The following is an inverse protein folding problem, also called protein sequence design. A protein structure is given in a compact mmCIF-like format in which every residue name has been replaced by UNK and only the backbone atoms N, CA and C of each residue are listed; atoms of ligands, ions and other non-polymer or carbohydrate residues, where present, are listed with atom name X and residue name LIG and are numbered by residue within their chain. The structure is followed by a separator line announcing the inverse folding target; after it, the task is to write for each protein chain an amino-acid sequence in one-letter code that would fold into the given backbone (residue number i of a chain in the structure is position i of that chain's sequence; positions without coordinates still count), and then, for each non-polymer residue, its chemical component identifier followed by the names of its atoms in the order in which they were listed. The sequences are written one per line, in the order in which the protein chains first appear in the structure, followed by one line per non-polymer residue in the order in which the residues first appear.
data_IF_727784131528
#
_entry.id   IF_727784131528
#
_cell.length_a   1.000
_cell.length_b   1.000
_cell.length_c   1.000
_cell.angle_alpha   90.00
_cell.angle_beta   90.00
_cell.angle_gamma   90.00
#
_symmetry.space_group_name_H-M   'P 1'
#
loop_
_entity.id
_entity.type
_entity.pdbx_description
1 polymer ?
#
# COMPACT_ATOMS: atom_id res chain seq x y z
N UNK A 1 17.86 -0.23 34.38
CA UNK A 1 16.91 0.15 33.72
C UNK A 1 17.44 1.22 33.07
N UNK A 2 17.32 0.74 31.24
CA UNK A 2 17.67 1.69 30.14
C UNK A 2 16.19 2.56 30.58
N UNK A 3 16.89 3.96 30.34
CA UNK A 3 15.24 4.91 30.32
C UNK A 3 14.95 4.91 28.52
N UNK A 4 13.42 4.44 28.55
CA UNK A 4 13.15 4.82 27.61
C UNK A 4 12.87 5.89 26.76
N UNK A 5 13.81 6.43 25.59
CA UNK A 5 13.59 7.71 25.37
C UNK A 5 13.12 8.34 23.95
N UNK A 6 12.61 7.31 23.27
CA UNK A 6 11.85 6.78 22.09
C UNK A 6 10.99 5.84 21.75
N UNK A 7 9.72 6.28 21.10
CA UNK A 7 9.30 5.35 20.68
C UNK A 7 8.70 5.28 19.44
N UNK A 8 8.64 3.87 19.09
CA UNK A 8 8.31 3.99 17.38
C UNK A 8 6.70 3.79 17.61
N UNK A 9 5.87 4.98 16.17
CA UNK A 9 4.50 4.75 16.61
C UNK A 9 4.21 4.13 14.88
N UNK A 10 3.32 3.21 15.15
CA UNK A 10 2.55 2.64 13.94
C UNK A 10 1.21 2.92 14.19
N UNK A 11 0.77 3.24 12.90
CA UNK A 11 -0.64 3.57 12.89
C UNK A 11 -1.25 1.99 12.13
N UNK A 12 -3.00 1.72 12.98
CA UNK A 12 -2.90 0.31 12.39
C UNK A 12 -4.55 1.15 11.78
N UNK A 13 -5.15 0.30 10.74
CA UNK A 13 -6.37 0.08 10.18
C UNK A 13 -6.99 -1.11 10.46
N UNK A 14 -8.53 -1.00 11.77
CA UNK A 14 -9.23 -1.80 12.43
C UNK A 14 -9.86 -2.50 10.93
N UNK A 15 -10.88 -3.37 11.15
CA UNK A 15 -12.02 -3.47 9.67
C UNK A 15 -12.83 -2.56 9.18
N UNK A 16 -12.78 -2.22 7.89
CA UNK A 16 -13.23 -1.11 7.69
C UNK A 16 -14.73 -1.53 7.00
N UNK A 17 -15.67 -0.60 7.00
CA UNK A 17 -16.70 -0.67 6.49
C UNK A 17 -17.51 0.31 6.37
N UNK A 18 -18.59 0.92 5.33
CA UNK A 18 -19.15 2.49 4.98
C UNK A 18 -19.62 2.99 6.26
N UNK A 19 -20.01 2.34 7.38
CA UNK A 19 -20.46 2.99 8.47
C UNK A 19 -19.37 3.64 9.80
N UNK A 20 -18.61 2.61 9.73
CA UNK A 20 -17.11 3.21 10.54
C UNK A 20 -16.25 2.40 10.58
N UNK A 21 -15.44 2.56 10.96
CA UNK A 21 -14.05 2.17 11.37
C UNK A 21 -13.18 2.26 12.63
N UNK A 22 -12.15 1.70 12.91
CA UNK A 22 -11.46 2.28 14.08
C UNK A 22 -9.93 2.07 13.51
N UNK A 23 -9.52 3.37 13.87
CA UNK A 23 -7.52 3.64 14.21
C UNK A 23 -6.95 3.42 15.32
N UNK A 24 -6.39 2.46 15.56
CA UNK A 24 -4.71 2.52 16.72
C UNK A 24 -4.00 2.87 16.44
N UNK A 25 -3.53 3.65 17.44
CA UNK A 25 -2.49 3.86 17.49
C UNK A 25 -1.68 3.45 18.32
N UNK A 26 -0.50 2.28 17.97
CA UNK A 26 0.59 1.63 18.90
C UNK A 26 1.98 2.78 19.03
N UNK A 27 2.59 2.38 20.31
CA UNK A 27 4.23 2.95 20.67
C UNK A 27 4.67 1.85 20.92
N UNK A 28 5.89 1.61 20.58
CA UNK A 28 6.91 0.36 21.31
C UNK A 28 7.89 0.75 21.30
N UNK A 29 9.07 1.20 21.88
CA UNK A 29 10.18 0.98 22.22
C UNK A 29 11.06 1.04 21.16
N UNK A 30 11.76 1.83 20.36
CA UNK A 30 12.62 1.40 19.32
C UNK A 30 13.32 0.83 19.92
N UNK A 31 14.42 -0.40 18.99
CA UNK A 31 14.77 -1.09 18.86
C UNK A 31 14.86 -2.97 19.96
N UNK A 32 13.47 -2.99 20.35
CA UNK A 32 13.10 -4.34 21.29
C UNK A 32 12.42 -4.94 20.30
N UNK A 33 12.83 -6.03 20.00
CA UNK A 33 11.74 -7.15 18.89
C UNK A 33 10.70 -7.64 19.47
N UNK A 34 9.35 -8.08 19.17
CA UNK A 34 8.38 -7.93 19.50
C UNK A 34 7.84 -9.11 20.62
N UNK A 35 9.20 -10.53 20.69
CA UNK A 35 8.87 -11.60 21.11
C UNK A 35 10.05 -11.03 23.02
N UNK A 36 9.88 -9.82 22.89
CA UNK A 36 10.85 -9.33 24.60
C UNK A 36 9.66 -8.93 25.00
N UNK A 37 8.66 -8.55 24.55
CA UNK A 37 7.48 -7.27 25.36
C UNK A 37 6.92 -8.64 26.72
N UNK A 38 7.15 -9.71 26.55
CA UNK A 38 6.25 -10.43 27.62
C UNK A 38 6.71 -9.90 29.36
N UNK A 39 7.98 -9.29 29.25
CA UNK A 39 8.37 -9.36 30.36
C UNK A 39 8.79 -7.80 31.44
N UNK A 40 7.90 -6.56 30.19
CA UNK A 40 8.36 -5.42 30.19
C UNK A 40 7.40 -4.14 30.53
N UNK A 41 6.05 -4.65 31.59
CA UNK A 41 5.02 -3.91 31.87
C UNK A 41 5.80 -2.84 32.75
N UNK A 42 7.06 -2.93 33.33
CA UNK A 42 7.65 -1.79 33.88
C UNK A 42 7.67 -0.57 33.32
N UNK A 43 8.15 -0.72 32.03
CA UNK A 43 7.96 0.62 31.62
C UNK A 43 7.06 1.20 30.68
N UNK A 44 5.68 0.86 30.81
CA UNK A 44 4.65 1.51 30.73
C UNK A 44 3.94 2.41 31.05
N UNK A 45 4.54 1.95 33.07
CA UNK A 45 3.08 2.20 33.98
C UNK A 45 3.05 3.78 33.99
N UNK A 46 4.16 4.69 33.66
CA UNK A 46 4.55 6.14 33.66
C UNK A 46 3.89 6.75 32.13
N UNK A 47 4.26 6.12 30.73
CA UNK A 47 3.69 6.26 29.81
C UNK A 47 2.16 6.88 29.69
N UNK A 48 1.93 7.88 28.72
CA UNK A 48 0.62 7.42 28.10
C UNK A 48 0.68 7.83 26.57
N UNK A 49 -0.30 7.70 26.18
CA UNK A 49 -0.62 8.10 24.58
C UNK A 49 -1.81 8.56 24.79
N UNK A 50 -1.81 10.10 23.92
CA UNK A 50 -3.01 11.09 23.52
C UNK A 50 -3.05 11.52 21.90
N UNK A 51 -4.05 12.09 21.77
CA UNK A 51 -4.02 12.74 20.43
C UNK A 51 -5.42 12.82 19.35
N UNK A 52 -5.45 12.97 18.45
CA UNK A 52 -6.84 12.75 17.80
C UNK A 52 -6.24 12.60 16.24
N UNK A 53 -7.70 12.43 15.62
CA UNK A 53 -7.36 12.00 13.80
C UNK A 53 -8.35 13.12 13.43
N UNK A 54 -7.87 13.68 12.06
CA UNK A 54 -8.91 14.86 11.77
C UNK A 54 -9.27 14.56 10.30
N UNK A 55 -9.85 14.78 9.21
CA UNK A 55 -10.30 14.32 7.92
C UNK A 55 -11.53 14.02 8.24
N UNK A 56 -12.35 13.55 6.35
CA UNK A 56 -11.22 13.51 5.76
C UNK A 56 -10.43 14.61 5.01
N UNK A 57 -9.73 14.67 4.27
CA UNK A 57 -9.37 15.80 3.65
C UNK A 57 -9.30 15.44 1.78
N UNK A 58 -9.32 16.31 1.02
CA UNK A 58 -9.09 15.62 -0.51
C UNK A 58 -8.86 17.36 -1.10
N UNK A 59 -7.74 16.82 -1.70
CA UNK A 59 -7.27 18.62 -2.67
C UNK A 59 -7.87 19.07 -3.50
N UNK A 60 -9.04 17.75 -4.20
CA UNK A 60 -9.62 17.63 -5.34
C UNK A 60 -11.13 17.98 -5.07
N UNK A 61 -11.54 17.96 -3.78
CA UNK A 61 -13.27 17.98 -3.78
C UNK A 61 -13.43 18.97 -2.24
N UNK A 62 -14.48 19.21 -2.06
CA UNK A 62 -14.46 19.63 -0.67
C UNK A 62 -15.12 18.62 0.13
N UNK A 63 -14.36 18.22 1.26
CA UNK A 63 -15.05 17.31 2.27
C UNK A 63 -15.19 18.13 3.61
N UNK A 64 -15.97 17.08 4.46
CA UNK A 64 -16.18 17.61 6.18
C UNK A 64 -15.56 17.18 6.73
N UNK A 65 -14.29 17.66 6.84
CA UNK A 65 -13.89 16.83 8.20
C UNK A 65 -14.30 16.94 9.61
N UNK A 66 -14.08 15.80 10.56
CA UNK A 66 -14.50 15.61 11.87
C UNK A 66 -13.36 15.88 12.54
N UNK A 67 -13.09 15.92 13.84
CA UNK A 67 -11.72 16.04 14.88
C UNK A 67 -12.58 14.75 16.19
N UNK A 68 -11.50 13.78 15.87
CA UNK A 68 -11.66 12.78 16.61
C UNK A 68 -10.63 11.98 17.85
N UNK A 69 -11.03 12.45 18.93
CA UNK A 69 -9.09 12.10 20.29
C UNK A 69 -9.45 10.58 20.04
N UNK A 70 -8.20 9.90 20.10
CA UNK A 70 -8.06 8.95 20.68
C UNK A 70 -8.09 8.35 21.91
N UNK A 71 -8.93 7.30 22.27
CA UNK A 71 -9.11 7.18 23.47
C UNK A 71 -7.79 5.89 24.28
N UNK A 72 -7.15 6.31 25.59
CA UNK A 72 -6.06 5.05 25.89
C UNK A 72 -6.76 3.68 25.96
N UNK A 73 -5.74 2.69 25.41
CA UNK A 73 -6.93 1.34 26.11
C UNK A 73 -5.86 0.80 27.07
N UNK A 74 -5.24 1.43 27.88
CA UNK A 74 -4.93 0.91 28.85
C UNK A 74 -3.64 0.30 28.76
N UNK A 75 -3.40 -0.84 29.49
CA UNK A 75 -1.71 -1.62 29.20
C UNK A 75 -1.89 -2.63 28.62
N UNK A 76 -1.29 -2.87 27.80
CA UNK A 76 -0.97 -3.98 26.67
C UNK A 76 -0.14 -4.51 26.32
N UNK A 77 0.29 -5.17 24.98
CA UNK A 77 1.75 -5.43 24.69
C UNK A 77 1.84 -3.99 23.69
N UNK A 78 2.44 -2.92 24.44
CA UNK A 78 2.45 -1.68 24.12
C UNK A 78 1.33 -0.50 24.34
N UNK A 79 1.57 0.84 24.32
CA UNK A 79 0.89 1.98 24.47
C UNK A 79 -0.24 1.95 23.39
N UNK A 80 -1.35 1.34 23.48
CA UNK A 80 -2.71 2.03 22.56
C UNK A 80 -3.23 2.50 22.68
N UNK A 81 -3.71 3.76 21.39
CA UNK A 81 -5.14 4.25 21.95
C UNK A 81 -5.60 4.28 20.50
N UNK A 82 -7.09 4.23 20.61
CA UNK A 82 -8.09 3.75 19.38
C UNK A 82 -8.98 5.13 19.16
N UNK A 83 -9.20 5.30 18.01
CA UNK A 83 -10.28 6.36 17.99
C UNK A 83 -11.18 5.52 16.62
N UNK A 84 -12.86 5.52 17.02
CA UNK A 84 -13.49 5.54 16.14
C UNK A 84 -14.23 6.47 14.77
N UNK A 85 -13.80 6.25 13.96
CA UNK A 85 -14.24 6.99 12.86
C UNK A 85 -15.72 6.61 12.17
N UNK A 86 -16.68 7.56 12.18
CA UNK A 86 -17.72 7.09 11.32
C UNK A 86 -17.99 7.80 10.08
N UNK A 87 -18.58 6.93 9.32
CA UNK A 87 -18.58 7.50 7.97
C UNK A 87 -16.96 7.25 7.47
N UNK A 88 -16.12 6.62 7.27
CA UNK A 88 -15.10 6.56 6.86
C UNK A 88 -14.72 6.65 5.20
N UNK A 89 -13.98 7.23 4.77
CA UNK A 89 -14.13 7.80 3.51
C UNK A 89 -12.40 7.33 3.25
N UNK A 90 -12.93 5.89 2.50
CA UNK A 90 -11.64 5.38 1.69
C UNK A 90 -10.98 5.92 0.68
N UNK A 91 -9.35 5.78 -0.02
CA UNK A 91 -8.59 6.42 -0.38
C UNK A 91 -8.65 5.89 -1.15
N UNK A 92 -8.91 6.34 -2.32
CA UNK A 92 -9.46 6.30 -4.21
C UNK A 92 -8.57 7.49 -4.98
N UNK A 93 -8.30 6.64 -6.32
CA UNK A 93 -7.77 7.36 -7.35
C UNK A 93 -8.97 9.08 -7.59
N UNK A 94 -9.66 8.51 -7.65
CA UNK A 94 -11.14 9.84 -7.73
C UNK A 94 -11.17 10.49 -6.39
N UNK A 95 -10.95 10.16 -5.27
CA UNK A 95 -11.39 10.52 -4.33
C UNK A 95 -10.12 10.52 -3.03
N UNK A 96 -8.85 11.04 -3.01
CA UNK A 96 -7.94 10.90 -2.55
C UNK A 96 -8.02 11.24 -1.21
N UNK A 97 -8.76 10.61 -0.15
CA UNK A 97 -9.31 11.06 1.05
C UNK A 97 -7.98 10.85 1.96
N UNK A 98 -7.66 11.78 2.32
CA UNK A 98 -6.45 12.03 3.67
C UNK A 98 -7.02 12.06 4.88
N UNK A 99 -6.40 11.66 6.44
CA UNK A 99 -6.45 11.91 7.63
C UNK A 99 -5.35 12.84 8.30
N UNK A 100 -5.47 13.41 9.01
CA UNK A 100 -4.49 13.72 9.55
C UNK A 100 -4.16 13.22 11.32
N UNK A 101 -2.94 12.72 11.70
CA UNK A 101 -3.21 11.87 12.77
C UNK A 101 -2.05 12.46 13.89
N UNK A 102 -2.34 13.50 14.65
CA UNK A 102 -1.38 13.87 15.86
C UNK A 102 -1.87 13.23 17.09
N UNK A 103 -0.60 13.18 17.60
CA UNK A 103 -0.03 11.63 18.22
C UNK A 103 0.99 12.51 19.40
N UNK A 104 0.52 12.84 21.01
CA UNK A 104 1.62 12.85 21.99
C UNK A 104 1.44 11.87 22.69
N UNK A 105 2.95 11.46 23.09
CA UNK A 105 3.23 11.21 23.85
C UNK A 105 4.13 11.84 25.68
N UNK A 106 3.19 11.43 26.81
CA UNK A 106 3.75 11.70 27.85
C UNK A 106 4.50 10.77 28.88
N UNK A 107 5.40 11.26 29.12
CA UNK A 107 5.91 10.17 30.53
C UNK A 107 5.94 11.06 31.87
N UNK A 108 5.42 10.43 33.02
CA UNK A 108 5.50 10.85 34.37
C UNK A 108 4.49 12.80 34.25
N UNK A 109 3.79 12.40 33.47
CA UNK A 109 3.05 13.96 33.34
C UNK A 109 3.92 14.73 32.40
N UNK A 110 4.94 14.81 31.77
CA UNK A 110 5.69 15.20 31.18
C UNK A 110 5.83 14.71 29.20
N UNK A 111 5.21 16.00 28.47
CA UNK A 111 5.22 15.50 26.91
C UNK A 111 6.90 14.91 26.85
N UNK A 112 6.81 14.15 25.91
CA UNK A 112 8.10 13.42 25.61
C UNK A 112 8.24 13.39 24.11
N UNK A 113 7.16 13.12 23.26
CA UNK A 113 7.30 12.96 22.07
C UNK A 113 6.05 13.74 21.60
N UNK A 114 6.11 14.53 20.70
CA UNK A 114 4.64 14.77 19.93
C UNK A 114 5.17 14.67 18.35
N UNK A 115 4.08 13.84 17.51
CA UNK A 115 4.25 13.44 15.94
C UNK A 115 3.27 13.82 15.43
N UNK A 116 2.95 14.27 14.27
CA UNK A 116 1.99 14.33 12.86
C UNK A 116 1.93 13.34 11.90
N UNK A 117 1.13 12.60 11.19
CA UNK A 117 1.58 11.59 10.28
C UNK A 117 0.48 11.51 9.45
N UNK A 118 0.25 11.28 8.12
CA UNK A 118 -0.73 11.31 7.18
C UNK A 118 -0.87 9.59 7.10
N UNK A 119 -2.56 9.90 7.15
CA UNK A 119 -3.02 8.76 7.15
C UNK A 119 -4.26 8.10 5.73
N UNK A 120 -4.38 6.64 5.24
CA UNK A 120 -5.42 6.48 4.40
C UNK A 120 -5.83 5.15 4.85
N UNK A 121 -7.29 5.72 4.96
CA UNK A 121 -7.90 4.23 4.83
C UNK A 121 -7.65 3.42 3.48
N UNK A 122 -7.19 2.33 3.69
CA UNK A 122 -7.61 1.27 2.49
C UNK A 122 -8.82 0.64 2.02
N UNK A 123 -8.90 0.14 1.18
CA UNK A 123 -10.45 -0.75 0.87
C UNK A 123 -9.59 -1.49 -0.66
N UNK A 124 -8.83 -1.72 -0.71
CA UNK A 124 -8.30 -2.75 -1.89
C UNK A 124 -7.39 -3.86 -1.08
N UNK A 125 -8.57 -4.81 -2.12
CA UNK A 125 -7.98 -6.36 -1.41
C UNK A 125 -7.67 -7.44 -3.20
N UNK A 126 -6.78 -8.57 -2.11
CA UNK A 126 -7.25 -9.48 -3.67
C UNK A 126 -8.43 -10.84 -3.09
N UNK A 127 -8.73 -11.58 -4.28
CA UNK A 127 -9.96 -12.45 -3.56
C UNK A 127 -9.67 -13.77 -4.76
N UNK A 128 -9.45 -14.80 -4.47
CA UNK A 128 -8.55 -15.78 -5.35
C UNK A 128 -8.17 -15.15 -6.59
N UNK A 129 -8.32 -14.84 -7.87
CA UNK A 129 -7.24 -14.48 -9.12
C UNK A 129 -7.50 -13.23 -9.21
N UNK A 130 -8.26 -11.51 -8.49
CA UNK A 130 -8.26 -11.07 -8.72
C UNK A 130 -8.15 -9.86 -7.82
N UNK A 131 -7.60 -8.56 -8.20
CA UNK A 131 -7.60 -7.63 -7.40
C UNK A 131 -9.29 -6.70 -7.11
N UNK A 132 -9.63 -6.02 -6.18
CA UNK A 132 -10.68 -5.70 -5.66
C UNK A 132 -10.87 -4.27 -5.15
N UNK A 133 -11.42 -3.41 -5.49
CA UNK A 133 -11.29 -2.24 -5.02
C UNK A 133 -12.72 -1.76 -4.16
N UNK A 134 -13.01 -1.21 -3.06
CA UNK A 134 -14.07 -0.63 -2.55
C UNK A 134 -14.61 0.31 -3.02
N UNK A 135 -16.01 0.59 -3.19
CA UNK A 135 -16.38 1.65 -3.76
C UNK A 135 -16.67 2.46 -3.18
N UNK A 136 -17.21 3.54 -3.44
CA UNK A 136 -17.95 4.61 -2.44
C UNK A 136 -19.36 4.04 -1.42
N UNK A 137 -19.33 3.34 -1.75
CA UNK A 137 -20.74 2.57 -0.96
C UNK A 137 -20.38 1.63 0.10
N UNK A 138 -19.01 1.18 -0.05
CA UNK A 138 -18.51 0.12 0.33
C UNK A 138 -18.66 -1.08 -0.32
N UNK A 139 -19.14 -1.12 -1.42
CA UNK A 139 -19.07 -2.54 -2.24
C UNK A 139 -17.57 -2.92 -2.84
N UNK A 140 -17.57 -4.20 -2.92
CA UNK A 140 -16.42 -4.68 -3.66
C UNK A 140 -16.30 -4.80 -5.09
N UNK A 141 -15.74 -4.12 -5.98
CA UNK A 141 -15.60 -3.89 -7.28
C UNK A 141 -14.17 -4.81 -7.60
N UNK A 142 -14.69 -5.87 -8.52
CA UNK A 142 -13.57 -6.30 -9.29
C UNK A 142 -12.42 -5.16 -10.22
N UNK A 143 -10.95 -5.18 -9.53
CA UNK A 143 -10.03 -3.92 -10.35
C UNK A 143 -9.30 -4.47 -10.97
N UNK A 144 -9.35 -4.17 -12.38
CA UNK A 144 -8.73 -4.94 -13.88
C UNK A 144 -7.64 -4.16 -13.62
N UNK A 145 -6.45 -3.82 -13.05
CA UNK A 145 -5.21 -2.81 -12.74
C UNK A 145 -4.65 -2.82 -14.43
N UNK A 146 -4.59 -1.29 -14.64
CA UNK A 146 -3.68 -0.94 -15.95
C UNK A 146 -2.67 0.00 -15.58
N UNK A 147 -1.72 -0.62 -15.50
CA UNK A 147 -0.62 -0.02 -15.22
C UNK A 147 0.72 -0.09 -16.24
N UNK A 148 1.11 1.25 -16.15
CA UNK A 148 1.76 1.93 -17.05
C UNK A 148 3.47 2.18 -16.35
N UNK A 149 4.57 1.99 -17.05
CA UNK A 149 5.87 2.70 -16.82
C UNK A 149 5.90 3.69 -17.18
N UNK A 150 6.32 4.70 -15.83
CA UNK A 150 6.31 6.24 -16.29
C UNK A 150 6.81 7.10 -15.10
N UNK A 151 7.59 8.01 -15.73
CA UNK A 151 8.31 9.10 -14.32
C UNK A 151 7.44 9.75 -13.89
N UNK A 152 7.45 9.45 -12.23
CA UNK A 152 6.28 9.72 -11.37
C UNK A 152 6.07 10.80 -11.44
N UNK A 153 6.98 12.16 -11.73
CA UNK A 153 7.62 13.56 -11.60
C UNK A 153 6.57 13.90 -12.78
N UNK A 154 6.37 13.18 -13.69
CA UNK A 154 5.61 13.63 -14.92
C UNK A 154 4.01 13.57 -15.14
N UNK A 155 4.20 12.20 -14.36
CA UNK A 155 2.46 12.01 -13.76
C UNK A 155 1.98 13.03 -12.75
N UNK A 156 2.90 13.69 -12.25
CA UNK A 156 2.24 13.98 -11.36
C UNK A 156 2.29 15.67 -11.50
N UNK A 157 2.93 15.98 -12.85
CA UNK A 157 3.48 17.45 -13.38
C UNK A 157 1.62 18.39 -13.37
N UNK A 158 0.44 17.63 -13.71
CA UNK A 158 -0.76 18.01 -13.48
C UNK A 158 -1.49 17.66 -12.33
N UNK A 159 -1.11 17.49 -11.52
CA UNK A 159 -1.46 17.14 -10.18
C UNK A 159 -1.80 15.32 -10.46
N UNK A 160 -1.08 14.97 -10.87
CA UNK A 160 -2.36 13.45 -11.48
C UNK A 160 -3.61 13.64 -12.50
N UNK A 161 -4.05 14.25 -12.95
CA UNK A 161 -5.22 14.49 -13.62
C UNK A 161 -5.63 13.63 -14.57
N UNK A 162 -4.57 13.51 -15.27
CA UNK A 162 -4.52 12.57 -16.76
C UNK A 162 -4.80 11.21 -15.85
N UNK A 163 -3.66 10.42 -14.70
CA UNK A 163 -3.87 8.94 -14.71
C UNK A 163 -4.86 8.80 -14.01
N UNK A 164 -5.32 10.08 -13.24
CA UNK A 164 -7.14 9.47 -12.57
C UNK A 164 -8.04 9.52 -13.98
N UNK A 165 -8.46 10.35 -14.81
CA UNK A 165 -9.24 10.33 -15.91
C UNK A 165 -8.89 9.14 -16.38
N UNK A 166 -7.78 8.30 -16.69
CA UNK A 166 -7.79 6.94 -17.59
C UNK A 166 -7.70 5.90 -17.29
N UNK A 167 -7.44 6.48 -15.49
CA UNK A 167 -7.73 4.90 -14.37
C UNK A 167 -6.13 4.38 -14.51
N UNK A 168 -5.74 5.33 -14.92
CA UNK A 168 -3.57 4.23 -14.88
C UNK A 168 -3.00 4.20 -13.39
N UNK A 169 -3.13 3.14 -13.60
CA UNK A 169 -1.67 2.64 -12.01
C UNK A 169 0.02 2.85 -13.05
N UNK A 170 0.61 4.23 -11.89
CA UNK A 170 2.19 4.05 -12.55
C UNK A 170 3.01 3.04 -11.76
N UNK A 171 3.60 2.56 -12.57
CA UNK A 171 4.51 1.87 -12.16
C UNK A 171 6.55 1.99 -12.20
N UNK A 172 6.37 2.66 -10.53
CA UNK A 172 7.75 3.20 -9.82
C UNK A 172 8.36 2.24 -9.45
N UNK A 173 10.10 2.45 -9.41
CA UNK A 173 10.47 1.64 -8.99
C UNK A 173 11.80 2.27 -8.04
N UNK A 174 11.47 1.62 -6.91
CA UNK A 174 11.81 2.60 -5.18
C UNK A 174 11.64 3.93 -4.95
N UNK A 175 10.22 4.01 -5.03
CA UNK A 175 9.65 5.70 -5.20
C UNK A 175 9.95 6.00 -3.79
N UNK A 176 9.97 7.31 -3.35
CA UNK A 176 10.57 7.93 -2.18
C UNK A 176 9.50 7.96 -1.51
N UNK A 177 9.85 8.33 -0.31
CA UNK A 177 8.72 8.65 0.68
C UNK A 177 8.07 10.21 0.07
N UNK A 178 8.63 11.06 -0.37
CA UNK A 178 8.35 12.39 -0.66
C UNK A 178 6.81 11.80 -2.01
N UNK A 179 7.92 11.17 -2.82
CA UNK A 179 7.06 10.70 -4.34
C UNK A 179 5.35 10.28 -3.68
N UNK A 180 5.58 9.21 -2.48
CA UNK A 180 4.42 8.59 -2.48
C UNK A 180 3.74 9.55 -1.50
N UNK A 181 3.97 11.03 -0.85
CA UNK A 181 3.33 11.75 -0.06
C UNK A 181 2.04 12.07 -1.37
N UNK A 182 3.33 13.00 -2.15
CA UNK A 182 2.47 13.87 -3.16
C UNK A 182 1.64 12.82 -4.71
N UNK A 183 2.37 11.30 -4.74
CA UNK A 183 0.83 10.76 -5.00
C UNK A 183 -0.18 10.36 -4.50
N UNK A 184 0.12 10.57 -3.26
CA UNK A 184 -1.41 10.11 -1.98
C UNK A 184 -2.50 11.28 -2.21
N UNK A 185 -1.83 12.52 -1.97
CA UNK A 185 -2.39 13.71 -2.27
C UNK A 185 -3.08 14.17 -3.58
N UNK A 186 -2.56 13.61 -4.30
CA UNK A 186 -2.51 14.05 -5.70
C UNK A 186 -3.66 12.53 -6.44
N UNK A 187 -3.69 11.82 -5.84
CA UNK A 187 -4.66 10.33 -6.42
C UNK A 187 -4.26 9.36 -7.54
N UNK A 188 -2.55 9.68 -7.62
CA UNK A 188 -1.89 8.78 -8.62
C UNK A 188 -1.59 7.22 -7.73
N UNK A 189 -2.16 6.59 -8.67
CA UNK A 189 -2.08 4.85 -7.42
C UNK A 189 -0.68 4.25 -8.25
N UNK A 190 -0.11 3.95 -7.75
CA UNK A 190 1.56 3.17 -7.29
C UNK A 190 1.52 1.32 -7.50
N UNK A 191 1.81 1.07 -8.30
CA UNK A 191 2.27 -0.47 -8.19
C UNK A 191 3.88 0.26 -8.39
N UNK A 192 4.84 -0.44 -6.97
CA UNK A 192 5.99 -0.28 -6.52
C UNK A 192 6.61 -1.22 -7.10
N UNK A 193 8.13 -1.06 -8.00
CA UNK A 193 8.68 -2.31 -7.96
C UNK A 193 9.83 -1.94 -6.70
N UNK A 194 10.34 -3.11 -5.62
CA UNK A 194 10.97 -2.82 -4.89
C UNK A 194 12.03 -3.57 -5.22
N UNK A 195 12.92 -3.00 -5.39
CA UNK A 195 14.74 -3.49 -5.84
C UNK A 195 16.07 -3.03 -5.27
N UNK A 196 16.27 -3.72 -3.78
CA UNK A 196 16.95 -3.53 -3.10
C UNK A 196 18.15 -3.96 -2.91
N UNK A 197 19.62 -4.32 -2.28
CA UNK A 197 20.69 -5.55 -2.93
C UNK A 197 20.56 -6.13 -1.68
N UNK A 198 19.85 -5.94 -0.33
CA UNK A 198 19.44 -6.83 0.73
C UNK A 198 18.26 -7.01 1.15
N UNK A 199 17.53 -8.54 1.92
CA UNK A 199 16.67 -8.80 2.58
C UNK A 199 16.12 -7.83 3.53
N UNK A 200 17.06 -7.01 4.32
CA UNK A 200 16.42 -6.83 5.23
C UNK A 200 15.69 -5.21 4.59
N UNK A 201 16.87 -4.43 3.47
CA UNK A 201 16.35 -3.36 3.09
C UNK A 201 15.10 -3.26 2.13
N UNK A 202 14.97 -4.53 1.62
CA UNK A 202 13.61 -5.25 0.72
C UNK A 202 12.79 -5.00 1.86
N UNK A 203 12.78 -5.71 3.05
CA UNK A 203 10.98 -6.20 3.84
C UNK A 203 11.02 -4.44 4.46
N UNK A 204 12.13 -3.69 4.71
CA UNK A 204 12.45 -1.93 5.13
C UNK A 204 11.65 -1.59 4.21
N UNK A 205 11.96 -1.40 2.99
CA UNK A 205 11.28 -0.61 2.20
C UNK A 205 9.52 -1.19 1.80
N UNK A 206 9.16 -2.15 1.78
CA UNK A 206 7.91 -3.00 1.64
C UNK A 206 7.12 -2.37 2.21
N UNK A 207 7.73 -2.56 3.65
CA UNK A 207 6.80 -1.86 4.98
C UNK A 207 6.27 -0.39 5.21
N UNK A 208 7.37 -0.01 4.71
CA UNK A 208 7.81 1.62 4.68
C UNK A 208 6.62 2.20 3.05
N UNK A 209 6.32 1.42 2.29
CA UNK A 209 5.59 1.77 1.09
C UNK A 209 3.86 1.40 1.38
N UNK A 210 4.18 0.13 2.40
CA UNK A 210 2.67 -0.17 2.93
C UNK A 210 1.82 0.89 3.73
N UNK A 211 2.52 1.93 4.34
CA UNK A 211 1.82 2.96 4.64
C UNK A 211 0.99 4.23 3.83
N UNK A 212 1.59 4.18 2.46
CA UNK A 212 0.85 5.07 1.50
C UNK A 212 -0.46 4.77 0.64
N UNK A 213 -0.98 5.45 0.93
CA UNK A 213 -2.73 5.30 0.34
C UNK A 213 -2.95 4.77 -1.09
N UNK A 214 -1.53 5.62 -1.70
CA UNK A 214 -1.16 5.34 -3.21
C UNK A 214 -0.60 4.43 -3.87
N UNK A 215 0.05 3.72 -3.07
CA UNK A 215 0.56 2.45 -3.14
C UNK A 215 -0.05 0.96 -3.24
N UNK A 216 -0.44 0.70 -4.03
CA UNK A 216 -1.33 -0.20 -4.32
C UNK A 216 -1.21 -1.92 -3.92
N UNK A 217 0.07 -2.02 -4.68
CA UNK A 217 1.13 -3.18 -4.19
C UNK A 217 2.35 -3.16 -4.64
N UNK A 218 3.30 -4.16 -3.95
CA UNK A 218 4.58 -4.10 -4.56
C UNK A 218 4.99 -5.29 -4.92
N UNK A 219 6.07 -5.26 -6.33
CA UNK A 219 6.48 -6.05 -6.65
C UNK A 219 7.94 -6.35 -6.53
N UNK A 220 8.55 -7.16 -6.07
CA UNK A 220 10.22 -8.00 -5.39
C UNK A 220 10.49 -7.99 -6.53
N UNK A 221 11.60 -7.73 -7.08
CA UNK A 221 12.57 -8.07 -8.07
C UNK A 221 14.09 -8.28 -7.61
N UNK A 222 14.60 -9.74 -7.78
CA UNK A 222 15.99 -9.93 -7.37
C UNK A 222 16.21 -11.79 -6.83
N UNK A 223 17.05 -12.69 -7.04
CA UNK A 223 16.95 -13.53 -6.06
C UNK A 223 17.03 -13.34 -4.63
N UNK A 224 15.77 -12.89 -3.73
CA UNK A 224 15.92 -12.77 -2.32
C UNK A 224 14.74 -13.73 -2.01
N UNK A 225 15.52 -14.51 -0.67
CA UNK A 225 15.08 -15.47 -0.18
C UNK A 225 14.39 -14.81 1.44
N UNK A 226 12.92 -14.49 0.67
CA UNK A 226 11.80 -13.96 2.12
C UNK A 226 11.14 -15.12 2.47
N UNK A 227 10.98 -14.94 4.28
CA UNK A 227 10.01 -15.81 4.34
C UNK A 227 8.95 -15.59 4.73
N UNK A 228 7.78 -15.90 4.27
CA UNK A 228 6.25 -15.75 4.90
C UNK A 228 5.98 -14.70 5.55
N UNK A 229 6.84 -15.13 6.91
CA UNK A 229 6.64 -13.80 8.35
C UNK A 229 7.42 -13.12 8.69
N UNK A 230 8.36 -12.48 7.49
CA UNK A 230 9.01 -11.83 7.01
C UNK A 230 8.24 -10.34 7.04
N UNK A 231 7.13 -10.92 5.92
CA UNK A 231 5.95 -9.70 5.34
C UNK A 231 4.84 -9.68 6.57
N UNK A 232 4.61 -10.45 7.21
CA UNK A 232 3.49 -10.77 8.23
C UNK A 232 3.12 -9.18 8.75
N UNK A 233 1.64 -8.75 8.33
CA UNK A 233 1.47 -7.13 9.16
C UNK A 233 1.85 -6.25 7.86
N UNK A 234 2.36 -6.77 6.76
CA UNK A 234 2.11 -5.58 5.45
C UNK A 234 0.96 -5.97 4.65
N UNK A 235 0.13 -4.94 4.73
CA UNK A 235 -1.29 -4.61 4.39
C UNK A 235 -1.30 -4.21 2.63
N UNK A 236 -0.46 -4.34 1.97
CA UNK A 236 -0.86 -4.47 0.41
C UNK A 236 0.05 -5.71 0.41
N UNK A 237 -0.64 -5.82 -1.27
CA UNK A 237 -0.27 -7.43 -2.20
C UNK A 237 1.30 -6.97 -2.75
N UNK A 238 2.00 -8.12 -1.95
CA UNK A 238 3.29 -7.87 -2.56
C UNK A 238 3.34 -9.36 -3.45
N UNK A 239 3.69 -9.30 -4.32
CA UNK A 239 4.11 -10.03 -5.48
C UNK A 239 5.55 -9.78 -6.18
N UNK A 240 6.18 -10.89 -7.46
CA UNK A 240 6.97 -11.30 -8.10
C UNK A 240 6.79 -10.75 -9.30
N UNK A 241 8.11 -10.71 -10.04
CA UNK A 241 8.10 -10.68 -11.22
C UNK A 241 8.92 -12.45 -12.16
N UNK A 242 7.94 -12.81 -12.92
CA UNK A 242 8.54 -14.33 -13.10
C UNK A 242 8.75 -14.01 -14.64
N UNK A 243 9.50 -14.78 -14.80
CA UNK A 243 11.07 -14.51 -16.31
C UNK A 243 10.36 -15.69 -17.02
N UNK A 244 9.90 -16.84 -16.38
CA UNK A 244 9.36 -18.28 -17.12
C UNK A 244 8.42 -18.94 -15.75
N UNK A 245 7.51 -19.02 -17.11
CA UNK A 245 5.66 -20.16 -16.10
C UNK A 245 6.42 -21.42 -15.54
N UNK A 246 7.31 -22.06 -15.94
CA UNK A 246 7.56 -22.97 -15.31
C UNK A 246 8.56 -22.66 -13.60
N UNK A 247 8.92 -21.66 -14.01
CA UNK A 247 9.44 -21.35 -11.98
C UNK A 247 8.31 -21.58 -11.06
N UNK A 248 8.72 -22.21 -10.14
CA UNK A 248 8.01 -22.39 -8.84
C UNK A 248 7.91 -20.83 -8.28
N UNK A 249 6.84 -20.21 -8.07
CA UNK A 249 6.49 -19.07 -7.55
C UNK A 249 6.57 -18.94 -5.84
N UNK A 250 7.59 -18.07 -5.10
CA UNK A 250 8.07 -17.75 -4.10
C UNK A 250 6.77 -18.07 -2.63
N UNK A 251 6.28 -18.72 -1.91
CA UNK A 251 5.62 -18.95 -0.53
C UNK A 251 4.91 -17.01 -0.82
N UNK A 252 5.49 -16.74 -0.34
CA UNK A 252 5.04 -15.32 0.47
C UNK A 252 4.21 -14.46 -0.56
N UNK A 253 4.50 -14.82 -2.52
CA UNK A 253 3.43 -13.54 -3.34
C UNK A 253 2.15 -13.98 -3.33
N UNK A 254 2.01 -13.02 -3.79
CA UNK A 254 0.49 -12.98 -3.27
C UNK A 254 0.00 -12.42 -5.03
N UNK A 255 0.46 -12.18 -5.67
CA UNK A 255 0.32 -12.17 -7.04
C UNK A 255 1.41 -12.07 -7.99
N UNK A 256 1.71 -12.43 -9.29
CA UNK A 256 2.86 -12.71 -10.28
C UNK A 256 2.25 -11.43 -11.35
N UNK A 257 3.87 -10.86 -11.80
CA UNK A 257 3.39 -9.90 -13.11
C UNK A 257 4.30 -11.06 -14.02
N UNK A 258 3.77 -11.48 -15.56
CA UNK A 258 4.38 -12.29 -16.46
C UNK A 258 4.58 -11.73 -17.68
N UNK A 259 5.23 -11.92 -18.68
CA UNK A 259 5.65 -11.24 -20.12
C UNK A 259 4.71 -11.82 -20.66
N UNK A 260 3.95 -10.97 -21.66
CA UNK A 260 3.41 -11.70 -22.75
C UNK A 260 4.08 -12.81 -23.76
N UNK A 261 5.70 -12.78 -24.03
CA UNK A 261 5.87 -13.50 -25.23
C UNK A 261 6.39 -15.02 -24.12
N UNK A 262 5.57 -15.08 -22.90
CA UNK A 262 6.19 -16.07 -21.68
C UNK A 262 4.52 -17.04 -21.61
N UNK A 263 3.69 -16.59 -21.93
CA UNK A 263 2.41 -16.65 -21.76
C UNK A 263 1.56 -17.50 -22.81
N UNK A 264 2.79 -18.30 -23.94
CA UNK A 264 2.08 -19.29 -24.59
C UNK A 264 2.66 -20.78 -23.94
N UNK A 265 3.20 -21.02 -23.14
CA UNK A 265 3.46 -21.79 -22.43
C UNK A 265 2.85 -21.81 -20.97
N UNK A 266 1.87 -20.53 -20.99
CA UNK A 266 1.13 -20.42 -19.60
C UNK A 266 -0.14 -20.73 -19.28
N UNK A 267 -0.70 -21.15 -20.35
CA UNK A 267 -2.27 -21.69 -19.99
C UNK A 267 -2.71 -22.82 -18.82
N UNK A 268 -1.76 -23.54 -18.73
CA UNK A 268 -1.40 -24.36 -17.45
C UNK A 268 -1.36 -24.04 -16.42
N UNK A 269 -0.24 -22.52 -16.31
CA UNK A 269 -0.31 -22.33 -15.15
C UNK A 269 -1.55 -21.19 -14.46
N UNK A 270 -2.03 -20.42 -15.62
CA UNK A 270 -2.66 -19.44 -15.06
C UNK A 270 -3.82 -20.12 -14.50
N UNK A 271 -4.43 -21.26 -15.47
CA UNK A 271 -5.95 -22.31 -14.93
C UNK A 271 -5.46 -23.47 -13.87
N UNK A 272 -4.32 -23.44 -13.00
CA UNK A 272 -3.50 -24.11 -12.21
C UNK A 272 -3.59 -23.02 -11.15
N UNK A 273 -3.24 -21.71 -10.77
CA UNK A 273 -3.02 -20.72 -10.04
C UNK A 273 -4.16 -19.78 -9.29
N UNK A 274 -4.27 -20.30 -7.71
CA UNK A 274 -5.28 -19.44 -7.50
C UNK A 274 -4.76 -17.94 -6.77
N UNK A 275 -3.71 -17.53 -7.83
CA UNK A 275 -3.77 -15.82 -7.19
C UNK A 275 -3.34 -15.19 -8.79
N UNK A 276 -4.19 -13.71 -8.21
CA UNK A 276 -3.57 -12.90 -9.69
C UNK A 276 -2.95 -12.91 -10.51
N UNK A 277 -2.58 -12.76 -11.62
CA UNK A 277 -2.19 -12.82 -12.44
C UNK A 277 -2.03 -11.14 -13.39
N UNK A 278 -0.93 -10.66 -13.90
CA UNK A 278 -0.69 -9.22 -14.43
C UNK A 278 0.16 -9.41 -15.52
N UNK A 279 -0.25 -9.08 -16.58
CA UNK A 279 -0.07 -9.60 -18.23
C UNK A 279 1.44 -8.48 -18.77
N UNK A 280 2.11 -8.33 -18.24
CA UNK A 280 3.20 -7.03 -19.04
C UNK A 280 3.48 -7.30 -20.83
N UNK A 281 3.70 -6.21 -21.32
CA UNK A 281 4.13 -5.86 -22.91
C UNK A 281 5.03 -4.72 -22.50
N UNK A 282 6.20 -4.75 -23.86
CA UNK A 282 7.21 -3.78 -23.75
C UNK A 282 6.85 -2.86 -25.11
N UNK A 283 6.27 -1.68 -24.88
CA UNK A 283 5.53 -0.89 -25.92
C UNK A 283 5.85 0.56 -25.54
N UNK A 284 6.10 1.80 -26.11
CA UNK A 284 6.62 2.75 -26.54
C UNK A 284 5.01 3.54 -26.11
N UNK A 285 4.49 4.36 -25.60
CA UNK A 285 3.54 5.01 -25.58
C UNK A 285 3.85 6.89 -25.60
N UNK A 286 2.92 7.65 -26.01
CA UNK A 286 3.56 9.01 -26.15
C UNK A 286 2.36 9.66 -24.81
N UNK A 287 1.38 9.31 -24.94
CA UNK A 287 0.53 10.06 -23.54
C UNK A 287 -0.20 8.90 -22.71
N UNK A 288 -0.67 9.27 -21.52
CA UNK A 288 -1.50 8.52 -21.04
C UNK A 288 -2.63 7.88 -21.48
N UNK A 289 -3.54 8.37 -22.42
CA UNK A 289 -4.67 7.64 -23.27
C UNK A 289 -3.75 6.83 -24.55
N UNK A 290 -2.55 6.73 -25.13
CA UNK A 290 -2.31 6.19 -25.92
C UNK A 290 -2.07 4.47 -24.80
N UNK A 291 -1.16 4.91 -23.89
CA UNK A 291 -0.75 3.61 -22.52
C UNK A 291 -2.19 3.35 -22.39
N UNK A 292 -3.21 3.82 -21.79
CA UNK A 292 -4.73 3.04 -21.66
C UNK A 292 -4.87 1.93 -22.88
N UNK A 293 -5.04 3.01 -23.96
CA UNK A 293 -5.21 1.94 -25.42
C UNK A 293 -4.54 0.58 -25.69
N UNK A 294 -3.39 0.63 -25.21
CA UNK A 294 -1.79 -0.20 -25.49
C UNK A 294 -2.74 -1.27 -24.08
N UNK A 295 -3.13 -1.18 -22.85
CA UNK A 295 -3.49 -1.93 -22.00
C UNK A 295 -4.84 -2.64 -22.87
N UNK A 296 -5.55 -2.08 -23.11
CA UNK A 296 -6.88 -2.65 -23.79
C UNK A 296 -6.57 -3.17 -24.77
N UNK A 297 -5.49 -3.10 -25.55
CA UNK A 297 -4.71 -3.61 -27.09
C UNK A 297 -4.21 -5.39 -26.00
N UNK A 298 -3.52 -5.31 -25.41
CA UNK A 298 -2.84 -6.56 -24.46
C UNK A 298 -4.18 -7.23 -24.20
N UNK A 299 -5.12 -6.43 -23.14
CA UNK A 299 -6.03 -7.30 -22.42
C UNK A 299 -6.64 -8.04 -24.02
N UNK A 300 -6.95 -7.46 -24.88
CA UNK A 300 -8.04 -8.00 -25.97
C UNK A 300 -7.08 -9.70 -26.71
N UNK A 301 -5.67 -9.48 -27.12
CA UNK A 301 -4.76 -10.21 -27.58
C UNK A 301 -4.56 -11.51 -26.50
N UNK A 302 -5.04 -11.71 -25.51
CA UNK A 302 -4.86 -12.46 -24.64
C UNK A 302 -5.71 -13.21 -23.80
N UNK A 303 -7.04 -12.16 -24.00
CA UNK A 303 -8.26 -12.82 -23.94
C UNK A 303 -8.47 -14.28 -24.37
N UNK A 304 -8.23 -15.25 -25.03
CA UNK A 304 -8.56 -16.06 -25.12
C UNK A 304 -7.65 -17.41 -24.33
N UNK A 305 -6.35 -16.76 -23.88
CA UNK A 305 -5.81 -17.32 -22.75
C UNK A 305 -6.08 -17.85 -20.90
N UNK A 306 -6.88 -16.64 -20.90
CA UNK A 306 -7.34 -16.71 -19.43
C UNK A 306 -7.80 -15.29 -19.12
N UNK A 307 -7.95 -15.44 -17.69
CA UNK A 307 -8.40 -14.26 -17.12
C UNK A 307 -7.79 -13.74 -16.34
N UNK A 308 -7.24 -12.68 -16.96
CA UNK A 308 -5.71 -11.61 -15.66
C UNK A 308 -6.87 -10.85 -14.96
N UNK A 309 -5.38 -10.28 -14.23
CA UNK A 309 -5.71 -9.25 -12.87
C UNK A 309 -5.36 -8.20 -13.21
N UNK A 310 -4.46 -7.77 -14.09
CA UNK A 310 -4.01 -6.60 -14.75
C UNK A 310 -3.45 -6.54 -16.22
N UNK A 311 -2.77 -5.67 -16.78
CA UNK A 311 -2.38 -5.72 -18.06
C UNK A 311 -1.16 -4.16 -17.69
N UNK A 312 0.07 -4.30 -17.79
CA UNK A 312 0.84 -3.64 -17.63
C UNK A 312 1.58 -3.23 -18.96
N UNK A 313 1.88 -1.80 -19.49
CA UNK A 313 2.99 -1.50 -20.49
C UNK A 313 4.03 -0.73 -19.91
N UNK A 314 5.17 -1.36 -20.07
CA UNK A 314 6.92 -1.54 -19.64
C UNK A 314 7.25 -0.30 -21.23
N UNK A 315 8.14 0.38 -21.11
CA UNK A 315 9.32 1.04 -21.75
C UNK A 315 9.96 0.48 -21.71
N UNK A 316 10.84 0.62 -22.90
CA UNK A 316 12.34 0.61 -23.14
C UNK A 316 13.49 1.66 -22.34
N UNK A 317 13.83 1.56 -21.21
CA UNK A 317 14.84 2.38 -21.19
C UNK A 317 15.60 2.62 -21.78
N UNK A 318 15.04 4.00 -22.38
CA UNK A 318 15.95 4.92 -23.34
C UNK A 318 17.27 5.43 -22.13
N UNK A 319 18.37 4.83 -21.61
CA UNK A 319 19.37 5.28 -20.81
C UNK A 319 19.79 6.67 -21.24
#
# INVERSE_FOLDING_TARGET
MTEVTNLEIEMIQGPFNSISTQVFVRANPTGFAEDNLAGQSAWQADWRIAGQISGPYCVHSETLPAVIAFQDQGDGAGLLAAARIPDPCAWTARLPATYKVDVELTHAGQRRQQSQHLFTFRANEIRQNSFYQTDLNGNYRRWVLRCVQHPLDDALSDGGEQFREEGLVCIVINPTMEQCNLATLNGVVILSIVQQPDIEKTISAVKELAVWGCVTACVIVGDVEIKDTDLNNVRIPVGCRVADVSESLPAWAQFCIVDVASLSNASAFVDGQQMPVIVSDIQPFEDCRAARNQCAVLQKNVAAEGDYAGYCILTTNKD
#
